data_IF_815143200381
#
_entry.id   IF_815143200381
#
_cell.length_a   1.000
_cell.length_b   1.000
_cell.length_c   1.000
_cell.angle_alpha   90.00
_cell.angle_beta   90.00
_cell.angle_gamma   90.00
#
_symmetry.space_group_name_H-M   'P 1'
#
loop_
_entity.id
_entity.type
_entity.pdbx_description
1 polymer ?
#
# COMPACT_ATOMS: atom_id res chain seq x y z
N UNK A 1 11.99 -9.78 -12.05
CA UNK A 1 11.38 -9.50 -13.23
C UNK A 1 11.21 -8.29 -13.74
N UNK A 2 11.14 -7.96 -15.08
CA UNK A 2 11.45 -7.10 -15.88
C UNK A 2 9.24 -6.60 -16.00
N UNK A 3 9.58 -5.68 -16.14
CA UNK A 3 7.98 -4.88 -16.34
C UNK A 3 8.15 -3.53 -17.38
N UNK A 4 6.89 -3.56 -18.08
CA UNK A 4 6.70 -2.12 -19.12
C UNK A 4 5.15 -1.69 -18.19
N UNK A 5 5.84 -0.35 -17.68
CA UNK A 5 4.77 0.79 -16.98
C UNK A 5 3.96 1.07 -17.94
N UNK A 6 2.37 0.97 -17.84
CA UNK A 6 1.53 1.68 -18.70
C UNK A 6 1.24 2.91 -17.91
N UNK A 7 1.53 3.73 -18.09
CA UNK A 7 0.44 5.57 -17.26
C UNK A 7 -0.25 5.61 -17.57
N UNK A 8 -1.41 5.56 -16.83
CA UNK A 8 -3.28 6.35 -17.33
C UNK A 8 -3.47 7.39 -16.45
N UNK A 9 -3.86 8.64 -17.16
CA UNK A 9 -4.40 9.42 -16.94
C UNK A 9 -5.75 9.71 -15.87
N UNK A 10 -5.47 9.56 -14.72
CA UNK A 10 -6.89 8.98 -14.14
C UNK A 10 -8.04 10.49 -13.92
N UNK A 11 -6.89 11.62 -14.24
CA UNK A 11 -7.85 12.91 -14.23
C UNK A 11 -8.58 12.89 -15.14
N UNK A 12 -8.18 12.44 -16.64
CA UNK A 12 -8.75 12.51 -17.87
C UNK A 12 -10.11 11.12 -17.61
N UNK A 13 -9.71 10.17 -16.81
CA UNK A 13 -10.83 9.38 -16.58
C UNK A 13 -10.42 7.77 -17.20
N UNK A 14 -9.18 7.87 -18.24
CA UNK A 14 -8.96 6.72 -18.71
C UNK A 14 -9.18 5.56 -18.31
N UNK A 15 -9.27 5.34 -16.70
CA UNK A 15 -9.33 3.82 -16.38
C UNK A 15 -10.99 3.82 -16.17
N UNK A 16 -11.94 4.94 -16.58
CA UNK A 16 -13.21 5.14 -16.74
C UNK A 16 -13.45 4.49 -18.60
N UNK A 17 -12.49 4.57 -19.41
CA UNK A 17 -12.86 4.17 -20.42
C UNK A 17 -13.26 2.63 -20.87
N UNK A 18 -13.98 2.41 -22.02
CA UNK A 18 -14.36 1.33 -22.05
C UNK A 18 -13.77 -0.03 -22.42
N UNK A 19 -12.15 0.48 -22.97
CA UNK A 19 -10.80 -0.41 -23.07
C UNK A 19 -10.39 -0.75 -21.82
N UNK A 20 -10.09 -0.09 -20.75
CA UNK A 20 -9.49 -0.63 -19.41
C UNK A 20 -10.99 -1.20 -18.56
N UNK A 21 -12.37 -1.00 -18.89
CA UNK A 21 -13.32 -1.70 -18.04
C UNK A 21 -13.12 -2.94 -18.36
N UNK A 22 -12.68 -3.58 -19.55
CA UNK A 22 -12.62 -4.73 -20.03
C UNK A 22 -11.82 -5.43 -19.26
N UNK A 23 -10.37 -4.81 -18.65
CA UNK A 23 -9.20 -5.35 -17.81
C UNK A 23 -9.96 -5.53 -16.75
N UNK A 24 -10.40 -4.32 -16.17
CA UNK A 24 -10.93 -4.36 -14.75
C UNK A 24 -12.12 -3.42 -14.65
N UNK A 25 -13.62 -4.01 -14.34
CA UNK A 25 -14.80 -3.63 -14.46
C UNK A 25 -15.08 -2.67 -13.25
N UNK A 26 -14.32 -2.69 -11.90
CA UNK A 26 -14.03 -1.46 -11.11
C UNK A 26 -13.47 0.05 -11.50
N UNK A 27 -12.66 0.24 -12.65
CA UNK A 27 -12.20 0.87 -13.34
C UNK A 27 -11.17 1.42 -12.32
N UNK A 28 -10.25 0.53 -11.76
CA UNK A 28 -9.64 1.07 -10.68
C UNK A 28 -8.02 -0.15 -10.82
N UNK A 29 -7.02 1.28 -10.68
CA UNK A 29 -5.24 0.66 -10.68
C UNK A 29 -5.14 0.15 -9.64
N UNK A 30 -4.00 -0.78 -9.32
CA UNK A 30 -3.43 -1.15 -10.60
C UNK A 30 -4.30 -2.20 -11.41
N UNK A 31 -3.98 -2.85 -12.60
CA UNK A 31 -4.14 -3.94 -12.94
C UNK A 31 -2.78 -4.45 -13.28
N UNK A 32 -2.34 -5.83 -13.68
CA UNK A 32 -1.26 -6.50 -14.16
C UNK A 32 -1.51 -7.16 -15.71
N UNK A 33 -0.90 -6.95 -16.57
CA UNK A 33 -1.07 -8.06 -17.79
C UNK A 33 -0.28 -8.58 -17.98
N UNK A 34 0.11 -10.58 -17.47
CA UNK A 34 1.26 -11.05 -17.74
C UNK A 34 0.94 -12.20 -18.97
N UNK A 35 1.71 -11.96 -19.94
CA UNK A 35 1.32 -12.87 -21.16
C UNK A 35 -0.30 -13.09 -21.77
N UNK A 36 -1.36 -12.13 -21.44
CA UNK A 36 -2.64 -12.29 -21.44
C UNK A 36 -3.17 -12.84 -20.02
N UNK A 37 -3.00 -12.83 -19.18
CA UNK A 37 -3.31 -13.24 -17.63
C UNK A 37 -3.27 -11.85 -17.21
N UNK A 38 -5.11 -11.42 -16.94
CA UNK A 38 -5.49 -10.28 -16.47
C UNK A 38 -5.35 -10.32 -14.73
N UNK A 39 -4.59 -9.82 -14.22
CA UNK A 39 -5.23 -9.85 -12.70
C UNK A 39 -4.98 -8.18 -12.12
N UNK A 40 -5.89 -7.88 -11.79
CA UNK A 40 -6.85 -6.07 -10.85
C UNK A 40 -6.65 -7.00 -9.75
N UNK A 41 -6.41 -5.43 -8.86
CA UNK A 41 -6.39 -5.55 -7.22
C UNK A 41 -4.98 -5.42 -7.24
N UNK A 42 -4.15 -4.50 -6.14
CA UNK A 42 -2.83 -4.54 -5.73
C UNK A 42 -2.25 -5.77 -4.74
N UNK A 43 -3.25 -5.75 -3.70
CA UNK A 43 -3.13 -7.34 -3.14
C UNK A 43 -3.02 -8.32 -4.08
N UNK A 44 -3.91 -8.57 -5.02
CA UNK A 44 -4.48 -9.65 -5.66
C UNK A 44 -3.13 -9.88 -6.54
N UNK A 45 -2.51 -8.58 -7.61
CA UNK A 45 -1.41 -8.69 -7.98
C UNK A 45 -0.06 -9.11 -7.06
N UNK A 46 0.10 -8.30 -5.77
CA UNK A 46 1.29 -9.49 -4.97
C UNK A 46 1.26 -10.68 -4.65
N UNK A 47 -0.12 -10.86 -4.38
CA UNK A 47 0.03 -12.72 -4.22
C UNK A 47 0.43 -13.43 -5.43
N UNK A 48 -0.02 -12.94 -6.51
CA UNK A 48 -0.18 -13.03 -7.59
C UNK A 48 1.92 -13.63 -8.26
N UNK A 49 2.43 -12.39 -7.68
CA UNK A 49 3.70 -12.64 -7.90
C UNK A 49 4.48 -12.87 -7.20
N UNK A 50 4.35 -13.33 -5.74
CA UNK A 50 4.72 -13.99 -4.79
C UNK A 50 4.77 -15.27 -5.00
N UNK A 51 3.31 -15.95 -5.51
CA UNK A 51 3.26 -17.57 -6.18
C UNK A 51 3.84 -17.75 -7.67
N UNK A 52 4.13 -16.72 -8.40
CA UNK A 52 4.64 -17.03 -9.90
C UNK A 52 6.28 -16.80 -9.38
N UNK A 53 7.02 -16.23 -8.44
CA UNK A 53 8.47 -16.05 -8.24
C UNK A 53 9.20 -17.59 -7.65
N UNK A 54 8.02 -18.66 -7.14
CA UNK A 54 8.36 -19.52 -6.98
C UNK A 54 9.04 -19.52 -5.15
N UNK A 55 9.43 -18.59 -4.76
CA UNK A 55 9.67 -18.44 -3.69
C UNK A 55 9.06 -18.01 -2.49
N UNK A 56 9.13 -18.94 -1.43
CA UNK A 56 8.01 -18.65 -0.27
C UNK A 56 8.28 -17.74 0.74
N UNK A 57 9.32 -17.08 0.49
CA UNK A 57 9.84 -15.85 1.38
C UNK A 57 8.50 -15.01 1.47
N UNK A 58 8.36 -14.65 0.39
CA UNK A 58 6.96 -12.69 0.64
C UNK A 58 5.77 -13.82 0.76
N UNK A 59 5.18 -15.01 0.79
CA UNK A 59 4.02 -15.51 1.31
C UNK A 59 3.97 -16.98 1.17
N UNK A 60 4.63 -17.23 2.80
CA UNK A 60 5.02 -18.44 3.00
C UNK A 60 3.71 -19.35 3.26
N UNK A 61 3.83 -20.67 3.22
CA UNK A 61 2.32 -21.50 3.21
C UNK A 61 2.31 -22.11 4.76
N UNK A 62 2.74 -21.84 5.17
CA UNK A 62 2.50 -22.16 6.40
C UNK A 62 1.05 -21.75 7.21
N UNK A 63 0.01 -22.18 7.27
CA UNK A 63 -1.26 -21.38 7.61
C UNK A 63 -1.48 -20.63 8.55
N UNK A 64 -0.66 -20.68 9.34
CA UNK A 64 -0.83 -19.38 10.74
C UNK A 64 -0.21 -18.39 9.96
N UNK A 65 1.44 -18.41 9.25
CA UNK A 65 1.54 -16.82 8.88
C UNK A 65 0.87 -16.35 7.53
N UNK A 66 0.39 -17.67 6.88
CA UNK A 66 -0.30 -16.89 5.37
C UNK A 66 -1.81 -15.87 6.24
N UNK A 67 -2.31 -16.83 6.95
CA UNK A 67 -3.41 -15.96 7.69
C UNK A 67 -2.88 -14.78 7.95
N UNK A 68 -1.96 -14.23 9.01
CA UNK A 68 -1.42 -12.99 9.50
C UNK A 68 -1.54 -12.33 8.28
N UNK A 69 -0.59 -12.59 7.17
CA UNK A 69 0.10 -12.30 6.20
C UNK A 69 -1.67 -11.29 5.70
N UNK A 70 -2.80 -12.74 5.51
CA UNK A 70 -3.56 -11.92 4.74
C UNK A 70 -4.51 -11.27 5.63
N UNK A 71 -4.36 -10.98 6.76
CA UNK A 71 -4.87 -10.16 7.79
C UNK A 71 -4.16 -8.77 7.31
N UNK A 72 -3.67 -8.49 7.09
CA UNK A 72 -2.81 -7.52 6.80
C UNK A 72 -3.12 -6.73 5.56
N UNK A 73 -3.16 -8.22 4.26
CA UNK A 73 -3.62 -7.24 3.20
C UNK A 73 -4.99 -6.93 3.25
N UNK A 74 -5.94 -7.55 4.28
CA UNK A 74 -7.23 -6.54 4.44
C UNK A 74 -7.11 -5.30 5.22
N UNK A 75 -6.15 -5.31 6.38
CA UNK A 75 -5.90 -4.05 6.52
C UNK A 75 -6.08 -3.01 5.49
N UNK A 76 -4.64 -3.58 4.46
CA UNK A 76 -4.10 -2.32 3.57
C UNK A 76 -5.57 -1.98 2.34
N UNK A 77 -6.74 -3.31 2.51
CA UNK A 77 -8.03 -2.82 1.30
C UNK A 77 -9.20 -2.34 2.25
N UNK A 78 -8.96 -2.40 3.91
CA UNK A 78 -9.72 -1.65 4.44
C UNK A 78 -9.02 -0.34 5.00
N UNK A 79 -8.71 -0.48 6.01
CA UNK A 79 -8.15 0.60 7.21
C UNK A 79 -7.15 1.50 6.37
N UNK A 80 -6.05 1.24 5.59
CA UNK A 80 -5.20 2.05 4.77
C UNK A 80 -6.00 2.55 4.12
N UNK A 81 -6.95 2.01 3.28
CA UNK A 81 -7.59 2.80 2.07
C UNK A 81 -8.63 4.00 2.77
N UNK A 82 -8.96 3.29 3.87
CA UNK A 82 -10.13 4.72 4.62
C UNK A 82 -9.46 5.68 5.46
N UNK A 83 -8.09 5.56 5.92
CA UNK A 83 -7.34 6.22 6.63
C UNK A 83 -6.30 6.97 5.92
N UNK A 84 -5.09 6.52 6.18
CA UNK A 84 -4.28 7.11 4.98
C UNK A 84 -4.13 7.34 3.83
N UNK A 85 -4.51 6.28 3.17
CA UNK A 85 -4.70 6.83 1.13
C UNK A 85 -5.96 7.92 1.34
N UNK A 86 -7.49 7.71 2.21
CA UNK A 86 -8.12 8.91 2.15
C UNK A 86 -8.09 10.11 1.91
N UNK A 87 -7.09 10.39 3.34
CA UNK A 87 -6.56 11.99 4.05
C UNK A 87 -5.87 11.99 2.69
N UNK A 88 -4.94 11.25 1.72
CA UNK A 88 -4.14 11.74 1.41
C UNK A 88 -4.99 12.03 -0.35
N UNK A 89 -5.83 11.50 -0.83
CA UNK A 89 -6.46 11.54 -1.73
C UNK A 89 -7.31 13.28 -1.28
N UNK A 90 -8.00 13.83 -0.42
CA UNK A 90 -8.63 14.62 -0.23
C UNK A 90 -7.41 15.93 -0.26
N UNK A 91 -5.99 15.47 -0.17
CA UNK A 91 -4.92 16.96 -0.10
C UNK A 91 -4.45 17.15 -1.83
N UNK A 92 -4.41 15.76 -2.07
CA UNK A 92 -3.56 15.86 -2.99
C UNK A 92 -4.26 15.99 -4.35
N UNK A 93 -5.30 15.20 -4.36
CA UNK A 93 -6.39 15.08 -5.59
C UNK A 93 -7.58 15.83 -5.28
N UNK A 94 -7.85 16.50 -4.37
CA UNK A 94 -9.30 17.54 -4.07
C UNK A 94 -10.45 16.71 -3.77
N UNK A 95 -10.40 15.27 -3.53
CA UNK A 95 -11.70 14.10 -3.30
C UNK A 95 -12.15 14.64 -1.89
N UNK A 96 -13.61 14.54 -2.32
CA UNK A 96 -14.87 15.27 -0.84
C UNK A 96 -15.00 14.39 -0.26
N UNK A 97 -14.27 14.02 1.08
CA UNK A 97 -14.36 12.94 2.13
C UNK A 97 -13.88 14.13 2.94
N UNK A 98 -14.61 13.46 4.39
CA UNK A 98 -14.31 13.69 5.82
C UNK A 98 -13.12 13.55 6.24
N UNK A 99 -11.90 14.83 6.03
CA UNK A 99 -10.73 14.86 6.32
C UNK A 99 -10.41 14.69 8.12
N UNK A 100 -11.19 14.88 8.67
CA UNK A 100 -11.15 14.86 10.08
C UNK A 100 -11.16 13.21 10.28
N UNK A 101 -12.13 12.56 9.86
CA UNK A 101 -12.73 11.23 9.96
C UNK A 101 -11.30 10.61 9.44
N UNK A 102 -11.00 10.76 8.09
CA UNK A 102 -9.70 10.49 7.76
C UNK A 102 -8.15 10.32 8.65
N UNK A 103 -8.37 11.40 8.87
CA UNK A 103 -6.87 11.14 9.84
C UNK A 103 -6.89 10.97 11.21
N UNK A 104 -7.90 11.02 11.85
CA UNK A 104 -8.51 9.75 13.44
C UNK A 104 -8.13 8.59 12.98
N UNK A 105 -8.80 7.92 11.83
CA UNK A 105 -8.82 6.75 11.67
C UNK A 105 -7.13 6.11 10.96
N UNK A 106 -6.77 7.23 10.14
CA UNK A 106 -5.30 6.81 10.00
C UNK A 106 -4.36 6.94 11.01
N UNK A 107 -4.45 7.49 12.55
CA UNK A 107 -4.11 7.73 13.83
C UNK A 107 -4.48 6.75 14.42
N UNK A 108 -5.68 6.04 14.43
CA UNK A 108 -5.85 4.59 14.52
C UNK A 108 -5.30 3.07 14.07
N UNK A 109 -5.28 3.48 13.28
CA UNK A 109 -4.29 2.57 12.54
C UNK A 109 -2.59 2.35 12.89
N UNK A 110 -2.09 3.67 12.74
CA UNK A 110 -1.07 3.68 13.85
C UNK A 110 -0.05 3.27 14.75
N UNK A 111 -1.31 3.84 15.33
CA UNK A 111 -1.26 3.06 16.93
C UNK A 111 -0.92 1.73 17.00
N UNK A 112 -2.22 0.78 16.37
CA UNK A 112 -2.36 -0.83 15.82
C UNK A 112 -0.77 -1.00 15.53
N UNK A 113 -0.24 -0.53 14.91
CA UNK A 113 0.82 -1.12 13.48
C UNK A 113 1.84 -0.15 14.78
N UNK A 114 2.15 0.47 15.30
CA UNK A 114 3.14 0.63 16.52
C UNK A 114 3.20 -0.04 17.11
N UNK A 115 2.34 -0.44 17.93
CA UNK A 115 2.29 -2.39 19.27
C UNK A 115 2.68 -3.29 18.76
N UNK A 116 2.21 -3.45 17.39
CA UNK A 116 2.74 -5.22 16.23
C UNK A 116 4.07 -4.93 15.81
N UNK A 117 4.54 -3.83 15.64
CA UNK A 117 5.96 -3.76 15.08
C UNK A 117 6.76 -3.81 16.44
N UNK A 118 6.42 -3.87 17.50
CA UNK A 118 7.07 -3.75 18.52
C UNK A 118 7.73 -5.22 19.05
N UNK A 119 9.24 -5.04 19.20
CA UNK A 119 10.19 -6.05 19.15
C UNK A 119 9.60 -7.10 17.60
N UNK A 120 9.24 -6.36 16.45
CA UNK A 120 9.08 -7.06 15.12
C UNK A 120 10.28 -6.27 14.26
N UNK A 121 10.67 -7.07 13.41
CA UNK A 121 10.99 -6.28 12.26
C UNK A 121 9.98 -6.19 10.99
N UNK A 122 9.40 -7.31 10.72
CA UNK A 122 8.14 -7.16 9.73
C UNK A 122 6.57 -7.58 10.27
N UNK A 123 5.93 -6.78 9.76
CA UNK A 123 4.46 -6.20 10.37
C UNK A 123 3.64 -7.96 10.18
N UNK A 124 3.68 -8.72 9.63
CA UNK A 124 3.03 -10.17 9.90
C UNK A 124 3.85 -10.67 10.70
N UNK A 125 5.29 -10.54 11.79
CA UNK A 125 5.76 -11.12 12.39
C UNK A 125 6.36 -11.91 11.74
N UNK A 126 6.72 -12.05 10.36
CA UNK A 126 7.95 -13.33 9.77
C UNK A 126 9.29 -12.44 9.88
N UNK A 127 10.09 -13.46 9.83
CA UNK A 127 11.84 -13.24 9.50
C UNK A 127 11.99 -12.83 8.79
N UNK A 128 11.70 -12.79 7.61
CA UNK A 128 11.93 -11.90 6.11
C UNK A 128 10.43 -11.12 6.08
N UNK A 129 10.81 -10.20 5.05
CA UNK A 129 10.12 -9.41 4.83
C UNK A 129 8.61 -10.02 3.57
N UNK A 130 7.58 -9.61 3.87
CA UNK A 130 5.79 -10.03 3.09
C UNK A 130 5.36 -9.36 2.65
N UNK A 131 4.60 -9.81 1.65
CA UNK A 131 3.51 -9.01 0.94
C UNK A 131 2.51 -7.65 1.73
N UNK A 132 2.46 -8.40 3.14
CA UNK A 132 1.94 -7.46 3.66
C UNK A 132 2.78 -5.97 3.59
N UNK A 133 3.79 -6.36 3.95
CA UNK A 133 5.08 -4.83 4.01
C UNK A 133 5.00 -4.15 2.82
N UNK A 134 4.73 -4.87 1.99
CA UNK A 134 4.74 -4.19 0.45
C UNK A 134 3.42 -3.78 0.31
N UNK A 135 2.15 -4.36 0.62
CA UNK A 135 0.85 -3.80 0.67
C UNK A 135 0.77 -2.43 1.57
N UNK A 136 1.33 -2.50 2.80
CA UNK A 136 0.82 -1.09 3.65
C UNK A 136 1.76 -0.29 3.42
N UNK A 137 2.94 -0.40 2.75
CA UNK A 137 4.22 0.67 2.83
C UNK A 137 3.59 1.90 2.24
N UNK A 138 3.23 2.00 1.11
CA UNK A 138 3.29 2.60 0.41
C UNK A 138 2.07 4.09 0.92
N UNK A 139 1.09 3.93 1.67
CA UNK A 139 0.08 4.99 1.71
C UNK A 139 0.29 5.27 3.78
N UNK A 140 1.33 4.75 3.97
CA UNK A 140 1.80 5.03 5.44
C UNK A 140 3.01 6.08 5.50
N UNK A 141 3.89 5.62 4.48
CA UNK A 141 5.20 6.27 3.91
C UNK A 141 4.56 7.79 3.34
N UNK A 142 3.54 8.05 2.89
CA UNK A 142 2.80 8.99 1.81
C UNK A 142 1.79 9.59 3.00
N UNK A 143 1.72 8.84 4.30
CA UNK A 143 0.57 9.36 5.00
C UNK A 143 0.51 11.13 5.69
N UNK A 144 2.11 11.94 5.67
CA UNK A 144 1.93 12.89 5.87
C UNK A 144 1.74 14.28 4.93
N UNK A 145 1.70 13.58 3.30
CA UNK A 145 1.09 14.53 2.50
C UNK A 145 -0.38 14.40 2.83
N UNK A 146 -1.26 13.68 3.75
CA UNK A 146 -2.88 13.67 3.94
C UNK A 146 -2.63 14.27 5.20
N UNK A 147 -1.37 14.98 5.78
CA UNK A 147 -1.75 15.90 6.99
C UNK A 147 -1.83 14.95 8.62
N UNK A 148 -0.87 13.77 7.75
CA UNK A 148 -0.88 12.45 9.25
C UNK A 148 0.65 12.39 9.62
N UNK A 149 0.61 13.01 11.07
CA UNK A 149 2.11 13.05 11.37
C UNK A 149 2.28 11.54 12.17
N UNK A 150 4.03 10.96 11.41
CA UNK A 150 4.60 10.34 11.62
C UNK A 150 5.87 9.87 12.94
N UNK A 151 5.45 10.95 13.77
CA UNK A 151 6.76 11.54 14.53
C UNK A 151 6.74 10.59 15.76
N UNK A 152 5.34 11.24 16.06
CA UNK A 152 5.25 9.80 17.37
C UNK A 152 5.03 8.22 17.43
N UNK A 153 5.37 7.40 15.91
CA UNK A 153 5.77 6.54 15.86
C UNK A 153 6.60 6.00 15.39
N UNK A 154 7.87 5.70 16.42
CA UNK A 154 9.23 5.25 16.49
C UNK A 154 9.63 3.89 15.80
N UNK A 155 8.36 2.63 15.87
CA UNK A 155 8.06 1.54 15.29
C UNK A 155 7.82 1.94 13.52
N UNK A 156 6.86 2.32 13.87
CA UNK A 156 6.20 2.52 12.51
C UNK A 156 7.58 2.99 11.16
N UNK A 157 8.50 4.14 11.49
CA UNK A 157 8.98 4.93 10.93
C UNK A 157 10.63 3.86 10.81
N UNK A 158 10.91 2.80 12.01
CA UNK A 158 12.26 2.29 11.68
C UNK A 158 11.39 1.11 11.17
N UNK A 159 10.47 0.50 11.05
CA UNK A 159 9.33 -0.35 9.67
C UNK A 159 9.75 -0.07 8.33
N UNK A 160 9.12 1.59 8.19
CA UNK A 160 9.63 2.06 6.63
C UNK A 160 11.07 2.43 6.18
N UNK A 161 12.14 2.45 6.96
CA UNK A 161 13.12 2.85 6.59
C UNK A 161 13.70 0.97 6.49
N UNK A 162 13.78 -0.07 7.30
CA UNK A 162 13.65 -1.55 6.78
C UNK A 162 13.13 -1.78 5.12
N UNK A 163 11.88 -1.61 4.85
CA UNK A 163 11.31 -1.63 4.10
C UNK A 163 11.95 -1.11 2.83
N UNK A 164 12.75 0.32 2.85
CA UNK A 164 13.42 1.36 1.72
C UNK A 164 14.75 0.40 1.64
N UNK A 165 15.60 -0.23 2.21
CA UNK A 165 16.64 -1.20 2.15
C UNK A 165 16.38 -1.98 1.59
N UNK A 166 14.97 -2.55 1.11
CA UNK A 166 14.99 -3.99 0.31
C UNK A 166 15.92 -3.62 -0.85
N UNK A 167 16.44 -5.07 -1.54
CA UNK A 167 16.93 -5.06 -2.83
C UNK A 167 15.85 -4.52 -3.51
N UNK A 168 16.00 -3.68 -4.77
CA UNK A 168 15.24 -3.44 -5.78
C UNK A 168 13.94 -2.33 -5.05
N UNK A 169 14.14 -2.17 -4.07
CA UNK A 169 13.03 -0.60 -3.74
C UNK A 169 13.25 0.58 -4.74
N UNK A 170 11.98 0.14 -4.89
CA UNK A 170 11.93 1.72 -5.89
C UNK A 170 10.69 2.76 -5.09
N UNK A 171 11.34 4.03 -4.87
CA UNK A 171 10.71 4.65 -3.84
C UNK A 171 9.01 5.17 -4.40
N UNK A 172 7.90 5.69 -3.36
CA UNK A 172 6.26 5.82 -4.07
C UNK A 172 7.10 7.91 -4.59
N UNK A 173 6.33 7.76 -5.38
CA UNK A 173 6.66 9.27 -5.91
C UNK A 173 6.32 10.26 -4.79
N UNK A 174 6.69 11.52 -4.28
CA UNK A 174 6.34 12.42 -3.22
C UNK A 174 5.99 13.54 -4.11
N UNK A 175 5.04 14.00 -3.34
CA UNK A 175 4.09 15.60 -3.24
C UNK A 175 4.17 16.36 -2.56
N UNK A 176 4.02 17.63 -2.72
CA UNK A 176 4.57 18.51 -2.49
C UNK A 176 2.58 19.09 -1.80
N UNK A 177 2.82 18.09 -0.62
CA UNK A 177 0.92 18.10 -0.17
C UNK A 177 0.70 18.10 1.18
N UNK A 178 -0.13 18.44 2.49
CA UNK A 178 -0.36 18.45 3.60
C UNK A 178 1.26 18.94 4.36
N UNK A 179 1.66 18.14 5.43
CA UNK A 179 2.56 18.41 6.12
C UNK A 179 4.02 18.62 5.11
N UNK A 180 4.25 17.36 3.80
CA UNK A 180 5.41 18.23 2.89
C UNK A 180 5.07 19.55 2.12
N UNK A 181 4.35 19.91 2.23
CA UNK A 181 4.27 21.38 1.36
C UNK A 181 5.10 22.28 1.58
N UNK A 182 5.93 22.61 3.09
CA UNK A 182 7.04 23.05 3.09
C UNK A 182 8.09 22.36 3.26
N UNK A 183 8.19 21.25 2.47
CA UNK A 183 9.72 20.73 2.73
C UNK A 183 10.09 20.90 1.88
#
# INVERSE_FOLDING_TARGET
MDYEPVELNLRAGDHKGAEFLRLNRFGEVPVLDDDGTIIADSNAILVYLAKKSGTTEWLPEDPVTAANIQRWLSVAAGKVAYGPCAARLITVFGYKLNAEEAIERSHALLRVMEDELHNKNWIAGTVEPSIADVALYSYIDRAPEGNVDLAVYGNVRSWLRRVETLPGFFPFRKTKAGLEAGA
#
